data_IF_907358166732
#
_entry.id   IF_907358166732
#
_cell.length_a   1.000
_cell.length_b   1.000
_cell.length_c   1.000
_cell.angle_alpha   90.00
_cell.angle_beta   90.00
_cell.angle_gamma   90.00
#
_symmetry.space_group_name_H-M   'P 1'
#
loop_
_entity.id
_entity.type
_entity.pdbx_description
1 polymer ?
#
# COMPACT_ATOMS: atom_id res chain seq x y z
N UNK A 1 14.86 3.64 13.28
CA UNK A 1 14.96 2.40 13.34
C UNK A 1 13.86 1.62 12.40
N UNK A 2 12.79 1.83 12.39
CA UNK A 2 11.58 1.02 12.13
C UNK A 2 11.16 0.78 10.24
N UNK A 3 11.54 1.75 9.80
CA UNK A 3 11.06 1.66 7.97
C UNK A 3 12.19 0.76 7.17
N UNK A 4 13.01 0.42 7.75
CA UNK A 4 13.99 -0.60 6.49
C UNK A 4 13.07 -1.81 6.61
N UNK A 5 12.66 -2.26 7.34
CA UNK A 5 11.46 -3.69 7.79
C UNK A 5 10.63 -4.07 7.04
N UNK A 6 10.43 -3.23 6.75
CA UNK A 6 8.88 -3.32 5.28
C UNK A 6 9.27 -3.94 4.01
N UNK A 7 10.76 -3.46 3.73
CA UNK A 7 11.00 -3.90 2.46
C UNK A 7 11.36 -5.70 2.98
N UNK A 8 11.98 -5.99 3.85
CA UNK A 8 12.26 -7.16 4.14
C UNK A 8 11.01 -7.97 4.65
N UNK A 9 10.02 -7.40 4.92
CA UNK A 9 8.90 -8.22 5.43
C UNK A 9 8.02 -8.07 4.15
N UNK A 10 7.91 -7.70 3.43
CA UNK A 10 7.38 -8.01 2.11
C UNK A 10 8.32 -9.03 0.84
N UNK A 11 9.99 -9.03 1.03
CA UNK A 11 10.46 -10.05 0.61
C UNK A 11 10.51 -11.51 1.25
N UNK A 12 10.41 -11.38 2.62
CA UNK A 12 10.34 -12.58 3.36
C UNK A 12 8.97 -12.76 3.26
N UNK A 13 7.83 -12.59 3.00
CA UNK A 13 6.70 -12.63 2.47
C UNK A 13 6.27 -13.39 1.11
N UNK A 14 7.69 -13.22 -0.03
CA UNK A 14 7.12 -13.50 -1.51
C UNK A 14 6.54 -14.31 -1.77
N UNK A 15 6.37 -15.55 -0.84
CA UNK A 15 5.91 -17.19 -1.29
C UNK A 15 4.49 -16.71 -0.88
N UNK A 16 3.47 -16.40 0.07
CA UNK A 16 2.57 -15.65 0.18
C UNK A 16 1.76 -14.72 -0.67
N UNK A 17 2.89 -13.85 -1.06
CA UNK A 17 2.38 -12.83 -1.93
C UNK A 17 2.21 -13.80 -3.33
N UNK A 18 2.74 -14.44 -4.01
CA UNK A 18 2.73 -15.14 -5.17
C UNK A 18 1.47 -16.06 -5.27
N UNK A 19 1.37 -16.65 -4.25
CA UNK A 19 0.34 -17.74 -3.87
C UNK A 19 -1.08 -17.00 -3.50
N UNK A 20 -1.36 -15.52 -3.56
CA UNK A 20 -2.47 -14.91 -2.90
C UNK A 20 -2.97 -15.45 -1.69
N UNK A 21 -2.14 -15.69 -1.03
CA UNK A 21 -2.37 -16.16 0.41
C UNK A 21 -2.77 -15.12 1.56
N UNK A 22 -2.69 -14.28 1.06
CA UNK A 22 -3.23 -12.43 2.01
C UNK A 22 -4.10 -12.26 1.30
N UNK A 23 -5.18 -11.61 1.86
CA UNK A 23 -5.96 -10.67 1.12
C UNK A 23 -5.86 -9.70 1.09
N UNK A 24 -5.57 -9.14 2.03
CA UNK A 24 -5.26 -7.68 2.14
C UNK A 24 -4.23 -7.66 2.94
N UNK A 25 -3.10 -6.07 2.76
CA UNK A 25 -2.10 -5.99 2.97
C UNK A 25 -2.30 -3.91 3.61
N UNK A 26 -2.27 -3.80 5.00
CA UNK A 26 -2.22 -2.75 5.24
C UNK A 26 -0.69 -2.03 5.61
N UNK A 27 -0.18 -1.31 5.62
CA UNK A 27 0.99 -0.49 5.94
C UNK A 27 0.84 1.06 5.48
N UNK A 28 1.85 1.68 6.76
CA UNK A 28 2.43 2.86 6.21
C UNK A 28 3.18 3.44 5.24
N UNK A 29 2.94 4.24 4.01
CA UNK A 29 3.39 4.31 3.10
C UNK A 29 4.22 5.95 3.19
N UNK A 30 5.26 6.01 2.38
CA UNK A 30 5.80 7.26 2.91
C UNK A 30 5.88 7.92 1.75
N UNK A 31 5.37 9.17 1.10
CA UNK A 31 6.02 10.43 0.13
C UNK A 31 7.18 11.30 0.21
N UNK A 32 7.51 11.86 1.38
CA UNK A 32 8.76 12.64 1.30
C UNK A 32 9.66 11.86 2.05
N UNK A 33 11.18 12.16 2.22
CA UNK A 33 12.46 11.29 2.90
C UNK A 33 12.07 11.70 3.79
N UNK A 34 11.98 10.96 4.83
CA UNK A 34 11.57 11.01 6.76
C UNK A 34 12.56 10.40 7.32
N UNK A 35 13.69 9.30 6.31
CA UNK A 35 14.24 7.92 7.25
C UNK A 35 15.27 7.81 6.26
N UNK A 36 16.44 7.25 6.60
CA UNK A 36 17.58 6.79 5.28
C UNK A 36 17.27 5.31 5.41
N UNK A 37 17.37 5.02 3.63
CA UNK A 37 17.01 3.83 3.50
C UNK A 37 15.82 3.24 3.55
N UNK A 38 14.47 4.01 3.62
CA UNK A 38 13.58 3.81 3.88
C UNK A 38 12.42 3.99 1.86
N UNK A 39 11.37 2.65 1.81
CA UNK A 39 11.21 2.45 1.17
C UNK A 39 9.89 3.37 0.40
N UNK A 40 9.99 4.26 -0.42
CA UNK A 40 8.80 5.25 -1.04
C UNK A 40 7.39 4.56 -1.12
N UNK A 41 5.88 5.13 -1.00
CA UNK A 41 4.91 4.84 -1.87
C UNK A 41 5.11 4.10 -3.36
N UNK A 42 5.83 4.52 -4.17
CA UNK A 42 5.62 4.16 -5.60
C UNK A 42 6.83 2.80 -5.53
N UNK A 43 7.58 2.97 -4.82
CA UNK A 43 8.65 1.48 -4.66
C UNK A 43 7.51 0.33 -4.21
N UNK A 44 6.77 0.87 -3.34
CA UNK A 44 5.96 -0.52 -2.57
C UNK A 44 4.73 -0.75 -3.52
N UNK A 45 3.97 0.47 -4.19
CA UNK A 45 3.16 0.37 -4.94
C UNK A 45 3.43 -0.82 -6.06
N UNK A 46 4.91 0.15 -6.69
CA UNK A 46 5.13 -1.45 -7.89
C UNK A 46 5.22 -2.35 -7.65
N UNK A 47 5.63 -3.09 -6.07
CA UNK A 47 6.24 -3.98 -6.23
C UNK A 47 4.77 -5.15 -5.84
N UNK A 48 3.62 -4.12 -5.21
CA UNK A 48 2.75 -5.33 -4.97
C UNK A 48 2.07 -5.63 -6.18
N UNK A 49 1.57 -4.37 -7.22
CA UNK A 49 1.23 -4.48 -8.31
C UNK A 49 1.77 -5.69 -9.33
N UNK A 50 3.51 -5.60 -9.29
CA UNK A 50 3.73 -6.99 -9.42
C UNK A 50 3.30 -8.38 -9.13
N UNK A 51 3.44 -8.16 -8.16
CA UNK A 51 2.35 -9.54 -7.39
C UNK A 51 0.85 -9.54 -7.35
N UNK A 52 0.09 -8.75 -8.14
CA UNK A 52 -1.77 -8.99 -8.54
C UNK A 52 -2.14 -8.29 -7.06
N UNK A 53 -1.44 -7.28 -6.86
CA UNK A 53 -2.26 -6.71 -5.70
C UNK A 53 -2.26 -5.08 -6.47
N UNK A 54 -3.41 -4.80 -6.11
CA UNK A 54 -4.25 -3.15 -5.93
C UNK A 54 -4.22 -2.33 -5.45
N UNK A 55 -3.96 -1.41 -5.34
CA UNK A 55 -4.27 -0.05 -4.40
C UNK A 55 -5.94 0.05 -4.10
N UNK A 56 -6.36 0.01 -2.62
CA UNK A 56 -7.84 -0.15 -2.37
C UNK A 56 -8.14 1.64 -2.13
N UNK A 57 -7.05 2.05 -1.12
CA UNK A 57 -7.44 2.85 -0.61
C UNK A 57 -6.14 3.21 -0.05
N UNK A 58 -5.97 4.61 0.24
CA UNK A 58 -4.94 5.83 1.01
C UNK A 58 -5.55 6.61 2.22
N UNK A 59 -5.13 6.77 3.49
CA UNK A 59 -6.11 7.15 4.58
C UNK A 59 -4.62 7.48 5.36
N UNK A 60 -5.24 8.54 6.29
CA UNK A 60 -4.62 8.87 7.40
C UNK A 60 -3.16 9.86 6.76
N UNK A 61 -3.65 10.80 5.69
CA UNK A 61 -2.37 11.49 5.15
C UNK A 61 -1.59 12.75 5.51
N UNK A 62 -0.69 12.60 6.32
CA UNK A 62 0.06 13.43 7.44
C UNK A 62 1.14 14.27 6.36
N UNK A 63 0.61 15.51 6.75
CA UNK A 63 1.41 16.95 5.62
C UNK A 63 2.46 17.93 6.62
N UNK A 64 3.04 17.53 6.11
CA UNK A 64 4.58 18.78 6.85
C UNK A 64 3.63 20.38 7.10
N UNK A 65 4.41 21.04 7.73
CA UNK A 65 4.28 22.44 8.07
C UNK A 65 4.29 23.20 6.88
N UNK A 66 4.87 22.94 5.85
CA UNK A 66 5.16 23.46 4.55
C UNK A 66 4.22 23.01 3.71
N UNK A 67 3.59 22.14 3.88
CA UNK A 67 1.99 21.47 2.96
C UNK A 67 2.61 20.18 2.45
N UNK A 68 3.99 19.86 2.56
CA UNK A 68 4.47 18.76 1.54
C UNK A 68 3.73 17.49 2.40
N UNK A 69 3.87 16.47 1.65
CA UNK A 69 2.43 15.27 1.28
C UNK A 69 3.92 14.68 2.29
N UNK A 70 3.91 13.93 3.29
CA UNK A 70 4.96 13.60 4.30
C UNK A 70 5.06 12.08 4.44
N UNK A 71 3.60 11.22 4.71
CA UNK A 71 3.35 10.05 4.89
C UNK A 71 1.51 9.59 4.98
N UNK A 72 1.06 8.27 5.02
CA UNK A 72 -0.22 8.34 5.12
C UNK A 72 0.07 6.48 5.26
N UNK A 73 -1.40 5.82 5.18
CA UNK A 73 -1.54 4.67 5.29
C UNK A 73 -2.15 3.95 4.07
N UNK A 74 -2.00 2.97 3.75
CA UNK A 74 -2.49 2.47 2.49
C UNK A 74 -2.87 0.98 2.60
N UNK A 75 -4.13 0.86 2.18
CA UNK A 75 -4.78 -0.72 1.58
C UNK A 75 -4.67 -1.25 0.52
N UNK A 76 -4.06 -2.26 0.80
CA UNK A 76 -3.93 -3.31 -0.75
C UNK A 76 -4.74 -4.82 -0.79
N UNK A 77 -5.28 -5.24 -1.42
CA UNK A 77 -6.44 -5.80 -1.70
C UNK A 77 -5.69 -6.98 -2.81
N UNK A 78 -5.64 -8.31 -2.52
CA UNK A 78 -5.85 -9.19 -4.12
C UNK A 78 -6.83 -9.19 -4.75
N UNK A 79 -6.36 -9.71 -6.11
CA UNK A 79 -7.77 -9.80 -7.13
C UNK A 79 -8.71 -10.83 -6.57
N UNK A 80 -8.56 -11.64 -5.92
CA UNK A 80 -9.89 -12.60 -5.26
C UNK A 80 -10.39 -11.30 -4.63
N UNK A 81 -10.02 -10.78 -3.80
CA UNK A 81 -10.61 -9.95 -3.19
C UNK A 81 -11.61 -8.88 -3.97
N UNK A 82 -10.92 -7.93 -4.70
CA UNK A 82 -11.41 -7.07 -5.68
C UNK A 82 -12.59 -7.77 -6.51
N UNK A 83 -12.61 -9.03 -7.00
CA UNK A 83 -13.46 -9.88 -7.73
C UNK A 83 -14.97 -9.81 -6.81
N UNK A 84 -14.62 -9.84 -5.39
CA UNK A 84 -15.72 -10.44 -4.55
C UNK A 84 -16.28 -8.91 -3.95
N UNK A 85 -15.64 -8.04 -4.08
CA UNK A 85 -16.15 -6.36 -3.83
C UNK A 85 -17.66 -6.21 -4.44
N UNK A 86 -18.65 -5.69 -4.35
CA UNK A 86 -19.95 -4.99 -4.95
C UNK A 86 -19.59 -4.42 -6.08
N UNK A 87 -19.61 -4.25 -7.14
CA UNK A 87 -19.81 -3.15 -8.49
C UNK A 87 -19.83 -1.41 -7.55
N UNK A 88 -20.72 -1.58 -6.78
CA UNK A 88 -21.54 -0.06 -6.81
C UNK A 88 -20.26 0.22 -4.95
N UNK A 89 -19.60 -0.54 -4.72
CA UNK A 89 -18.42 0.27 -4.09
C UNK A 89 -17.32 1.12 -4.38
N UNK A 90 -17.43 0.58 -6.05
CA UNK A 90 -16.25 1.18 -7.00
C UNK A 90 -16.91 2.39 -7.57
N UNK A 91 -17.42 2.83 -7.43
CA UNK A 91 -18.91 4.05 -7.89
C UNK A 91 -18.70 4.86 -6.95
N UNK A 92 -18.27 6.29 -6.97
CA UNK A 92 -18.21 7.66 -6.42
C UNK A 92 -19.90 8.25 -6.41
N UNK A 93 -20.02 7.88 -5.47
CA UNK A 93 -21.83 8.46 -5.57
C UNK A 93 -22.12 9.92 -6.07
N UNK A 94 -20.75 10.72 -6.72
CA UNK A 94 -21.15 12.03 -6.49
C UNK A 94 -21.08 12.51 -8.13
N UNK A 95 -21.76 11.73 -9.19
CA UNK A 95 -21.97 11.82 -10.37
C UNK A 95 -23.62 12.51 -10.12
#
# INVERSE_FOLDING_TARGET
MFKAILKLALQGAISLLNQQAIDLIYLEINFARLYKDQCNFHEINKYLEEHDYILYGIYNLYRGFDGTLCFGDAIFISLDIKHKLPPFLSVYPGS
#
